data_IF_638858761131
#
_entry.id   IF_638858761131
#
_cell.length_a   1.000
_cell.length_b   1.000
_cell.length_c   1.000
_cell.angle_alpha   90.00
_cell.angle_beta   90.00
_cell.angle_gamma   90.00
#
_symmetry.space_group_name_H-M   'P 1'
#
loop_
_entity.id
_entity.type
_entity.pdbx_description
1 polymer ?
#
# COMPACT_ATOMS: atom_id res chain seq x y z
N UNK A 1 -26.18 -0.21 -6.14
CA UNK A 1 -25.02 0.16 -4.87
C UNK A 1 -23.75 0.43 -4.83
N UNK A 2 -22.67 -0.05 -5.95
CA UNK A 2 -21.43 0.60 -5.60
C UNK A 2 -21.33 2.17 -5.54
N UNK A 3 -22.55 3.19 -6.55
CA UNK A 3 -22.41 4.31 -6.49
C UNK A 3 -22.91 4.92 -4.66
N UNK A 4 -23.51 4.16 -3.87
CA UNK A 4 -23.80 4.83 -2.52
C UNK A 4 -22.40 4.36 -1.35
N UNK A 5 -21.55 3.29 -2.00
CA UNK A 5 -20.19 3.22 -0.81
C UNK A 5 -19.20 4.04 -1.43
N UNK A 6 -19.25 4.44 -3.08
CA UNK A 6 -18.11 5.52 -3.11
C UNK A 6 -18.42 7.29 -2.65
N UNK A 7 -19.59 7.17 -2.62
CA UNK A 7 -20.18 8.35 -1.77
C UNK A 7 -20.07 8.72 -0.40
N UNK A 8 -20.03 7.46 0.30
CA UNK A 8 -19.92 7.29 1.81
C UNK A 8 -18.53 7.83 2.11
N UNK A 9 -17.64 7.07 0.86
CA UNK A 9 -16.22 6.93 1.06
C UNK A 9 -15.37 8.15 1.30
N UNK A 10 -16.22 9.27 0.08
CA UNK A 10 -15.63 10.21 0.23
C UNK A 10 -15.61 11.32 1.30
N UNK A 11 -16.81 11.21 2.20
CA UNK A 11 -16.99 11.94 3.22
C UNK A 11 -16.36 11.17 4.24
N UNK A 12 -15.97 9.87 4.56
CA UNK A 12 -14.99 9.15 5.43
C UNK A 12 -13.68 9.40 5.04
N UNK A 13 -13.32 9.47 4.03
CA UNK A 13 -11.91 9.14 3.86
C UNK A 13 -11.25 10.76 4.41
N UNK A 14 -12.29 12.05 4.23
CA UNK A 14 -12.05 13.12 4.75
C UNK A 14 -12.01 13.39 6.43
N UNK A 15 -12.92 12.81 6.98
CA UNK A 15 -13.03 12.61 8.41
C UNK A 15 -11.98 11.83 8.87
N UNK A 16 -11.53 10.91 8.78
CA UNK A 16 -10.50 9.89 9.01
C UNK A 16 -8.77 9.81 8.62
N UNK A 17 -8.63 10.55 7.32
CA UNK A 17 -7.13 10.96 6.81
C UNK A 17 -6.92 12.09 8.01
N UNK A 18 -8.04 12.87 8.23
CA UNK A 18 -7.82 14.32 9.39
C UNK A 18 -7.80 13.81 10.53
N UNK A 19 -8.15 12.48 11.58
CA UNK A 19 -7.70 13.24 12.99
C UNK A 19 -7.10 11.81 13.04
N UNK A 20 -6.84 10.53 12.56
CA UNK A 20 -6.37 9.23 13.77
C UNK A 20 -5.78 7.81 13.01
N UNK A 21 -5.46 7.63 11.44
CA UNK A 21 -5.00 6.60 11.65
C UNK A 21 -4.02 6.23 10.51
N UNK A 22 -2.82 6.91 11.19
CA UNK A 22 -1.37 7.35 10.47
C UNK A 22 -0.77 5.72 9.94
N UNK A 23 -1.41 4.88 10.90
CA UNK A 23 -0.88 3.23 10.72
C UNK A 23 -1.51 2.56 9.02
N UNK A 24 -2.62 3.24 8.74
CA UNK A 24 -3.64 2.31 7.89
C UNK A 24 -2.86 2.90 6.20
N UNK A 25 -3.28 4.41 6.58
CA UNK A 25 -2.21 5.35 5.50
C UNK A 25 -0.84 4.81 5.15
N UNK A 26 0.18 4.23 6.07
CA UNK A 26 1.50 4.63 6.17
C UNK A 26 1.69 2.64 5.02
N UNK A 27 -0.01 2.14 5.86
CA UNK A 27 0.17 0.50 5.04
C UNK A 27 -0.17 0.45 3.97
N UNK A 28 -1.68 1.12 3.49
CA UNK A 28 -1.54 1.41 2.14
C UNK A 28 -0.56 2.32 1.00
N UNK A 29 0.29 2.90 1.49
CA UNK A 29 1.63 3.52 0.66
C UNK A 29 2.78 2.52 0.88
N UNK A 30 2.58 1.54 1.44
CA UNK A 30 3.93 0.45 0.81
C UNK A 30 3.18 -0.56 -0.09
N UNK A 31 1.71 -1.18 -0.04
CA UNK A 31 1.53 -2.04 -0.89
C UNK A 31 1.06 -0.93 -2.14
N UNK A 32 1.07 0.62 -1.94
CA UNK A 32 1.02 1.16 -3.31
C UNK A 32 2.34 0.77 -4.21
N UNK A 33 3.37 1.14 -3.20
CA UNK A 33 4.67 1.12 -4.26
C UNK A 33 4.82 -0.53 -4.73
N UNK A 34 4.55 -0.89 -3.95
CA UNK A 34 4.35 -3.21 -4.91
C UNK A 34 4.13 -3.14 -5.56
N UNK A 35 2.61 -2.24 -5.80
CA UNK A 35 1.35 -2.41 -7.22
C UNK A 35 1.77 -1.93 -7.89
N UNK A 36 2.67 -0.17 -7.90
CA UNK A 36 2.43 0.55 -8.93
C UNK A 36 4.03 0.20 -9.63
N UNK A 37 4.45 -0.48 -9.17
CA UNK A 37 5.72 -1.48 -10.33
C UNK A 37 5.47 -1.97 -11.32
N UNK A 38 3.76 -2.90 -11.43
CA UNK A 38 3.34 -3.56 -12.17
C UNK A 38 2.42 -2.28 -13.37
N UNK A 39 2.27 -1.08 -13.29
CA UNK A 39 1.61 -0.01 -13.76
C UNK A 39 0.04 -0.78 -14.13
N UNK A 40 -0.53 -1.13 -13.64
CA UNK A 40 -1.75 -1.88 -13.64
C UNK A 40 -2.21 -3.04 -12.40
N UNK A 41 -3.21 -2.69 -11.34
CA UNK A 41 -3.56 -3.46 -10.34
C UNK A 41 -4.14 -5.07 -11.20
N UNK A 42 -3.89 -6.00 -11.73
CA UNK A 42 -4.60 -7.20 -12.41
C UNK A 42 -5.65 -7.76 -11.04
N UNK A 43 -6.79 -8.75 -11.75
CA UNK A 43 -7.26 -9.71 -10.97
C UNK A 43 -6.96 -10.30 -10.11
N UNK A 44 -5.36 -11.07 -9.98
CA UNK A 44 -4.24 -10.94 -9.28
C UNK A 44 -4.19 -10.78 -7.88
N UNK A 45 -3.60 -9.67 -8.16
CA UNK A 45 -2.91 -8.16 -7.33
C UNK A 45 -4.46 -7.85 -6.63
N UNK A 46 -5.87 -7.77 -7.35
CA UNK A 46 -6.68 -6.68 -6.50
C UNK A 46 -6.97 -8.11 -5.35
N UNK A 47 -7.04 -9.42 -5.73
CA UNK A 47 -7.65 -11.31 -4.58
C UNK A 47 -6.40 -10.65 -3.72
N UNK A 48 -5.14 -10.31 -3.83
CA UNK A 48 -4.33 -10.75 -2.68
C UNK A 48 -4.12 -9.65 -2.06
N UNK A 49 -4.13 -8.95 -2.34
CA UNK A 49 -4.35 -7.18 -1.59
C UNK A 49 -5.49 -7.32 -0.89
N UNK A 50 -6.87 -7.95 -1.29
CA UNK A 50 -7.71 -8.20 -0.25
C UNK A 50 -7.58 -9.45 0.99
N UNK A 51 -6.70 -10.52 0.28
CA UNK A 51 -6.00 -11.41 1.43
C UNK A 51 -5.25 -10.92 2.19
N UNK A 52 -4.74 -10.01 1.93
CA UNK A 52 -3.42 -9.58 2.77
C UNK A 52 -3.66 -8.27 4.13
N UNK A 53 -4.93 -7.34 3.28
CA UNK A 53 -5.33 -6.36 3.99
C UNK A 53 -6.30 -7.13 5.22
N UNK A 54 -7.22 -8.82 5.29
CA UNK A 54 -7.86 -9.32 5.82
C UNK A 54 -7.05 -9.70 6.91
N UNK A 55 -6.00 -10.47 6.63
CA UNK A 55 -4.60 -10.79 7.19
C UNK A 55 -4.37 -9.95 8.43
N UNK A 56 -3.86 -8.79 7.76
CA UNK A 56 -3.83 -7.91 8.73
C UNK A 56 -4.63 -7.62 9.90
N UNK A 57 -5.85 -6.95 9.28
CA UNK A 57 -6.84 -6.73 10.14
C UNK A 57 -7.59 -7.69 11.15
N UNK A 58 -7.46 -8.98 10.91
CA UNK A 58 -7.79 -10.35 11.19
C UNK A 58 -10.05 -10.24 11.35
N UNK A 59 -9.31 -10.01 9.60
CA UNK A 59 -10.73 -10.08 8.81
C UNK A 59 -11.97 -9.00 9.14
N UNK A 60 -11.47 -8.20 9.98
CA UNK A 60 -12.77 -7.14 10.38
C UNK A 60 -12.27 -6.48 8.87
N UNK A 61 -13.78 -6.98 8.37
CA UNK A 61 -14.19 -6.19 6.46
C UNK A 61 -14.44 -5.19 6.00
N UNK A 62 -14.84 -4.63 7.34
CA UNK A 62 -14.43 -2.42 6.87
C UNK A 62 -13.10 -2.02 6.45
N UNK A 63 -12.26 -2.75 7.96
CA UNK A 63 -11.04 -2.09 8.16
C UNK A 63 -9.59 -3.12 6.72
N UNK A 64 -10.48 -4.11 6.28
CA UNK A 64 -9.93 -4.61 5.01
C UNK A 64 -10.13 -3.74 3.85
N UNK A 65 -11.69 -3.21 3.83
CA UNK A 65 -12.19 -2.38 2.43
C UNK A 65 -11.44 -1.10 2.27
N UNK A 66 -11.54 -0.54 3.64
CA UNK A 66 -10.53 0.32 3.91
C UNK A 66 -9.30 0.68 3.23
N UNK A 67 -8.59 0.06 3.93
CA UNK A 67 -6.80 -0.29 3.09
C UNK A 67 -6.81 -0.68 1.82
N UNK A 68 -7.75 -1.63 1.30
CA UNK A 68 -7.58 -1.70 0.13
C UNK A 68 -8.34 -0.19 -1.05
N UNK A 69 -9.39 0.01 -0.92
CA UNK A 69 -9.65 1.25 -1.60
C UNK A 69 -8.57 2.78 -0.97
N UNK A 70 -8.05 2.42 -0.38
CA UNK A 70 -6.98 3.77 0.10
C UNK A 70 -5.73 3.30 -0.97
N UNK A 71 -5.33 1.83 -1.04
CA UNK A 71 -4.38 1.80 -2.06
C UNK A 71 -4.76 1.55 -3.45
N UNK A 72 -5.90 1.64 -3.96
CA UNK A 72 -6.17 1.60 -5.06
C UNK A 72 -6.49 3.28 -5.45
N UNK A 73 -6.75 4.47 -4.76
CA UNK A 73 -6.94 5.48 -4.69
C UNK A 73 -4.99 6.50 -4.50
N UNK A 74 -4.34 5.72 -3.77
CA UNK A 74 -2.90 6.02 -4.13
C UNK A 74 -2.86 5.44 -5.61
N UNK A 75 -2.99 4.26 -5.82
CA UNK A 75 -2.04 4.08 -7.29
C UNK A 75 -2.50 4.60 -8.06
N UNK A 76 -4.38 5.37 -8.44
CA UNK A 76 -4.73 6.34 -9.36
C UNK A 76 -4.00 7.26 -9.42
N UNK A 77 -3.52 7.93 -8.34
CA UNK A 77 -2.85 9.30 -8.38
C UNK A 77 -1.27 9.31 -8.77
N UNK A 78 -0.69 8.19 -8.15
CA UNK A 78 0.82 7.70 -8.79
C UNK A 78 0.57 7.36 -10.82
N UNK A 79 -0.26 6.55 -10.95
CA UNK A 79 -0.26 6.03 -12.51
C UNK A 79 -0.79 7.62 -13.33
N UNK A 80 -1.80 8.18 -12.60
CA UNK A 80 -2.27 9.55 -13.44
C UNK A 80 -1.12 10.76 -13.30
N UNK A 81 0.19 10.65 -12.39
CA UNK A 81 0.57 11.59 -11.71
C UNK A 81 -0.28 12.96 -11.51
N UNK A 82 -1.37 13.00 -10.41
CA UNK A 82 -2.30 13.45 -10.09
C UNK A 82 -2.08 14.23 -8.64
N UNK A 83 -1.23 15.31 -8.74
CA UNK A 83 -0.37 15.29 -6.87
C UNK A 83 0.19 14.08 -5.79
N UNK A 84 0.21 13.03 -6.33
CA UNK A 84 1.55 12.31 -5.98
C UNK A 84 2.00 11.33 -7.20
N UNK A 85 3.48 11.72 -7.12
CA UNK A 85 4.26 10.69 -8.09
C UNK A 85 4.61 9.60 -7.15
N UNK A 86 5.38 9.08 -8.35
CA UNK A 86 5.86 7.85 -7.30
C UNK A 86 7.39 7.57 -6.67
N UNK A 87 7.96 8.96 -7.19
CA UNK A 87 9.18 9.54 -6.28
C UNK A 87 8.89 9.81 -5.17
N UNK A 88 7.85 10.76 -5.19
CA UNK A 88 7.30 11.34 -3.91
C UNK A 88 6.49 10.23 -2.94
N UNK A 89 6.26 9.43 -3.31
CA UNK A 89 5.07 8.43 -2.74
C UNK A 89 6.76 7.06 -1.79
N UNK A 90 7.79 7.03 -2.87
CA UNK A 90 8.99 6.76 -2.02
C UNK A 90 9.26 7.85 -1.02
N UNK A 91 9.28 8.96 -0.88
CA UNK A 91 10.09 9.87 0.30
C UNK A 91 9.29 9.94 1.09
N UNK A 92 7.64 9.53 0.66
CA UNK A 92 7.01 9.85 1.77
C UNK A 92 7.22 8.30 2.66
N UNK A 93 7.14 7.33 2.30
CA UNK A 93 7.40 6.27 2.40
C UNK A 93 8.57 6.17 3.39
N UNK A 94 9.72 7.06 2.98
CA UNK A 94 11.07 6.44 3.82
C UNK A 94 11.14 7.58 4.87
N UNK A 95 10.48 8.48 4.79
CA UNK A 95 10.25 9.89 5.46
C UNK A 95 9.23 9.33 7.24
N UNK A 96 8.09 8.68 6.52
CA UNK A 96 7.34 8.40 7.69
C UNK A 96 8.10 6.77 8.61
N UNK A 97 8.75 5.96 8.11
CA UNK A 97 9.43 4.77 8.81
C UNK A 97 10.23 5.25 9.31
N UNK A 98 11.31 6.85 9.42
CA UNK A 98 12.13 7.00 9.87
C UNK A 98 11.83 8.07 10.97
N UNK A 99 10.85 8.56 10.92
CA UNK A 99 10.14 9.53 11.75
C UNK A 99 9.12 8.61 13.34
N UNK A 100 8.39 7.50 12.68
CA UNK A 100 7.75 6.43 13.22
C UNK A 100 8.41 5.56 13.43
N UNK A 101 9.18 4.83 14.73
CA UNK A 101 9.73 3.34 14.71
C UNK A 101 8.64 2.38 14.82
N UNK A 102 7.66 2.51 14.89
CA UNK A 102 6.46 1.48 15.12
C UNK A 102 6.22 1.01 13.50
N UNK A 103 6.99 1.85 12.52
CA UNK A 103 6.09 1.74 10.90
C UNK A 103 7.13 0.56 10.45
N UNK A 104 8.55 0.73 10.82
CA UNK A 104 9.81 -0.70 10.08
C UNK A 104 8.81 -1.85 10.30
N UNK A 105 8.06 -2.13 11.78
CA UNK A 105 7.54 -3.47 11.72
C UNK A 105 6.09 -4.13 11.10
N UNK A 106 5.26 -2.57 10.50
CA UNK A 106 4.88 -2.88 9.51
C UNK A 106 5.00 -3.51 7.85
N UNK A 107 6.12 -2.73 7.57
CA UNK A 107 6.69 -3.37 6.73
C UNK A 107 7.04 -4.88 5.99
N UNK A 108 5.83 -5.52 5.88
CA UNK A 108 6.06 -7.08 6.25
C UNK A 108 6.46 -7.66 4.52
N UNK A 109 7.44 -8.29 4.54
CA UNK A 109 8.09 -8.74 3.36
C UNK A 109 7.95 -9.81 2.70
N UNK A 110 7.37 -10.61 3.35
CA UNK A 110 6.91 -12.11 3.25
C UNK A 110 5.22 -12.17 2.80
N UNK A 111 4.68 -11.09 3.17
CA UNK A 111 3.60 -10.54 2.32
C UNK A 111 3.83 -9.78 1.33
N UNK A 112 4.21 -8.86 0.95
CA UNK A 112 4.97 -8.18 -0.01
C UNK A 112 5.39 -8.63 -0.97
N UNK A 113 6.39 -9.93 -1.23
CA UNK A 113 6.93 -11.11 -2.13
C UNK A 113 5.95 -12.13 -2.16
N UNK A 114 4.48 -11.93 -1.81
CA UNK A 114 3.75 -12.82 -2.54
C UNK A 114 2.86 -12.32 -4.00
N UNK A 115 3.32 -10.69 -4.03
CA UNK A 115 2.68 -10.26 -5.56
C UNK A 115 3.42 -10.92 -6.43
N UNK A 116 4.83 -11.34 -6.05
CA UNK A 116 5.78 -11.90 -7.29
C UNK A 116 4.95 -13.06 -7.90
N UNK A 117 4.11 -13.47 -7.27
CA UNK A 117 2.73 -14.66 -8.05
C UNK A 117 1.68 -14.44 -9.12
N UNK A 118 1.78 -13.03 -9.14
CA UNK A 118 1.10 -12.59 -9.65
C UNK A 118 1.21 -12.38 -11.36
N UNK A 119 0.47 -12.53 -12.57
CA UNK A 119 0.53 -12.81 -13.97
C UNK A 119 1.43 -11.28 -14.33
N UNK A 120 3.07 -11.50 -14.34
CA UNK A 120 3.65 -10.19 -15.11
C UNK A 120 4.60 -10.25 -15.86
N UNK A 121 4.84 -9.31 -16.47
CA UNK A 121 6.25 -9.74 -17.54
C UNK A 121 7.63 -9.78 -16.45
N UNK A 122 8.26 -10.48 -17.04
CA UNK A 122 9.92 -10.30 -15.89
C UNK A 122 10.55 -8.60 -15.83
N UNK A 123 10.05 -7.97 -16.41
CA UNK A 123 10.51 -6.72 -16.40
C UNK A 123 9.91 -5.96 -15.39
N UNK A 124 8.11 -5.88 -15.39
CA UNK A 124 7.76 -5.79 -14.17
C UNK A 124 7.75 -6.46 -12.17
N UNK A 125 8.16 -7.66 -12.68
CA UNK A 125 9.05 -8.76 -11.74
C UNK A 125 10.31 -8.12 -10.99
N UNK A 126 11.42 -7.70 -12.28
CA UNK A 126 12.14 -6.97 -11.81
C UNK A 126 11.93 -5.53 -10.95
N UNK A 127 11.31 -4.99 -11.48
CA UNK A 127 11.04 -3.37 -10.93
C UNK A 127 10.41 -3.55 -9.47
N UNK A 128 9.23 -4.71 -9.28
CA UNK A 128 8.79 -4.76 -8.07
C UNK A 128 9.63 -5.75 -7.30
N UNK A 129 10.76 -6.36 -7.45
CA UNK A 129 11.88 -6.92 -6.71
C UNK A 129 12.72 -5.60 -5.65
N UNK A 130 13.01 -4.92 -7.10
CA UNK A 130 13.88 -3.33 -6.08
C UNK A 130 13.12 -2.60 -5.50
N UNK A 131 11.77 -2.61 -5.86
CA UNK A 131 10.86 -2.17 -4.56
C UNK A 131 10.53 -2.62 -3.08
N UNK A 132 10.63 -3.99 -3.38
CA UNK A 132 10.81 -5.00 -2.05
C UNK A 132 12.13 -4.74 -1.35
N UNK A 133 13.41 -5.12 -2.44
CA UNK A 133 14.73 -4.84 -1.91
C UNK A 133 14.82 -3.44 -1.06
N UNK A 134 14.06 -2.19 -1.91
CA UNK A 134 14.20 -0.76 -0.92
C UNK A 134 13.63 -0.70 0.16
N UNK A 135 12.18 -1.47 0.22
CA UNK A 135 11.52 -1.33 1.56
C UNK A 135 11.95 -2.26 2.82
N UNK A 136 12.81 -3.84 2.21
CA UNK A 136 13.33 -3.95 3.22
C UNK A 136 14.85 -3.77 3.98
N UNK A 137 15.50 -2.81 2.52
CA UNK A 137 16.50 -1.84 3.77
C UNK A 137 16.00 -1.11 4.34
N UNK A 138 15.21 -0.16 4.27
CA UNK A 138 14.16 0.76 5.35
C UNK A 138 13.74 0.37 6.21
N UNK A 139 13.27 -1.41 6.17
CA UNK A 139 12.69 -1.88 7.52
C UNK A 139 14.07 -2.12 8.53
N UNK A 140 15.29 -2.90 7.39
CA UNK A 140 16.30 -3.28 8.49
C UNK A 140 17.26 -2.12 9.34
N UNK A 141 17.11 -0.74 8.63
CA UNK A 141 17.32 0.10 8.90
C UNK A 141 17.33 1.03 10.20
N UNK A 142 15.76 1.05 10.36
CA UNK A 142 14.72 1.29 11.08
C UNK A 142 14.08 0.62 12.02
N UNK A 143 14.51 -0.70 12.44
CA UNK A 143 14.22 -2.21 12.89
C UNK A 143 15.00 -1.64 14.15
N UNK A 144 14.21 -1.72 15.12
CA UNK A 144 15.44 -1.28 16.54
C UNK A 144 16.20 -2.55 16.71
N UNK A 145 17.43 -1.66 16.68
CA UNK A 145 18.01 -2.91 17.83
C UNK A 145 17.94 -2.29 19.24
#
# INVERSE_FOLDING_TARGET
MLKVIRRKFKKFFREFLLYHNSSLEYRAKIFTLVVAANERIGKSEDRLLMELACDIYKNDEERCEILVETVKEYFEKVITNNGLDFEHLVFQVEKDTRNVKRFSEKIDINALMQFQKCEMTEEEKLYQLRVIEFLTDLKERYSLK
#
